data_IF_860420294201
#
_entry.id   IF_860420294201
#
_cell.length_a   1.000
_cell.length_b   1.000
_cell.length_c   1.000
_cell.angle_alpha   90.00
_cell.angle_beta   90.00
_cell.angle_gamma   90.00
#
_symmetry.space_group_name_H-M   'P 1'
#
loop_
_entity.id
_entity.type
_entity.pdbx_description
1 polymer ?
#
# COMPACT_ATOMS: atom_id res chain seq x y z
N UNK A 1 0.67 -12.38 -14.49
CA UNK A 1 0.35 -12.49 -13.17
C UNK A 1 -0.69 -13.49 -12.41
N UNK A 2 -0.21 -14.46 -12.04
CA UNK A 2 -0.75 -16.00 -11.59
C UNK A 2 -1.37 -15.30 -10.08
N UNK A 3 -2.49 -15.73 -9.71
CA UNK A 3 -2.80 -15.79 -8.38
C UNK A 3 -2.74 -17.37 -7.79
N UNK A 4 -1.57 -17.75 -6.94
CA UNK A 4 -1.52 -18.58 -6.37
C UNK A 4 -1.83 -18.34 -4.69
N UNK A 5 -2.50 -19.13 -4.90
CA UNK A 5 -3.00 -19.50 -3.13
C UNK A 5 -2.15 -20.77 -2.67
N UNK A 6 -1.30 -20.64 -2.42
CA UNK A 6 -0.67 -21.64 -1.81
C UNK A 6 -0.78 -21.41 -0.18
N UNK A 7 -1.66 -22.67 0.14
CA UNK A 7 -2.19 -22.88 1.89
C UNK A 7 -1.61 -24.01 1.72
N UNK A 8 -0.56 -24.00 3.18
CA UNK A 8 -0.14 -25.25 3.39
C UNK A 8 -0.96 -25.52 4.65
N UNK A 9 -1.69 -27.19 4.06
CA UNK A 9 -2.56 -27.58 5.30
C UNK A 9 -4.04 -27.36 4.41
N UNK A 10 -5.19 -27.62 5.26
CA UNK A 10 -6.03 -28.07 5.32
C UNK A 10 -7.08 -27.19 3.91
N UNK A 11 -7.26 -27.57 2.99
CA UNK A 11 -8.32 -27.06 1.84
C UNK A 11 -7.74 -26.13 1.06
N UNK A 12 -6.50 -25.75 0.74
CA UNK A 12 -5.97 -24.85 -0.23
C UNK A 12 -5.55 -25.66 -1.87
N UNK A 13 -5.67 -26.78 -1.60
CA UNK A 13 -4.90 -28.13 -3.04
C UNK A 13 -5.94 -27.31 -3.57
N UNK A 14 -7.62 -26.67 -3.81
CA UNK A 14 -7.37 -26.83 -5.41
C UNK A 14 -7.04 -25.76 -6.53
N UNK A 15 -6.38 -24.92 -5.99
CA UNK A 15 -5.26 -24.19 -6.59
C UNK A 15 -4.27 -24.03 -7.00
N UNK A 16 -3.80 -25.57 -7.20
CA UNK A 16 -2.04 -25.96 -7.69
C UNK A 16 -2.90 -26.25 -9.14
N UNK A 17 -2.73 -25.61 -9.70
CA UNK A 17 -2.74 -25.52 -11.93
C UNK A 17 -1.90 -26.69 -12.19
N UNK A 18 -0.74 -26.52 -11.47
CA UNK A 18 0.46 -27.10 -12.13
C UNK A 18 0.55 -28.04 -10.78
N UNK A 19 1.13 -29.65 -11.68
CA UNK A 19 1.45 -30.28 -10.55
C UNK A 19 3.15 -30.00 -9.56
N UNK A 20 3.10 -30.23 -8.55
CA UNK A 20 4.29 -29.72 -7.62
C UNK A 20 5.44 -30.25 -8.04
N UNK A 21 5.68 -31.13 -9.03
CA UNK A 21 6.65 -31.38 -9.32
C UNK A 21 7.04 -30.80 -10.63
N UNK A 22 6.55 -30.42 -11.64
CA UNK A 22 6.49 -29.61 -12.71
C UNK A 22 5.86 -27.83 -12.29
N UNK A 23 5.90 -27.77 -11.66
CA UNK A 23 5.29 -26.18 -11.20
C UNK A 23 5.81 -25.28 -10.09
N UNK A 24 6.36 -23.92 -10.81
CA UNK A 24 6.95 -22.96 -9.75
C UNK A 24 6.25 -22.95 -8.48
N UNK A 25 6.62 -23.16 -7.56
CA UNK A 25 6.16 -22.59 -6.05
C UNK A 25 6.09 -21.50 -5.83
N UNK A 26 5.41 -20.44 -5.95
CA UNK A 26 5.75 -19.46 -5.07
C UNK A 26 5.89 -19.15 -3.91
N UNK A 27 7.33 -18.43 -4.40
CA UNK A 27 7.47 -17.97 -2.65
C UNK A 27 6.52 -17.39 -2.00
N UNK A 28 6.50 -17.33 -0.60
CA UNK A 28 5.80 -15.70 0.40
C UNK A 28 6.87 -15.17 0.07
N UNK A 29 5.42 -13.62 -0.25
CA UNK A 29 6.35 -12.31 0.42
C UNK A 29 6.87 -12.07 1.89
N UNK A 30 5.52 -12.72 2.66
CA UNK A 30 5.19 -12.68 3.57
C UNK A 30 5.48 -13.83 4.62
N UNK A 31 5.90 -14.33 5.67
CA UNK A 31 5.03 -15.21 7.04
C UNK A 31 3.66 -14.08 7.65
N UNK A 32 2.88 -15.08 6.94
CA UNK A 32 1.74 -14.06 7.69
C UNK A 32 1.06 -14.48 9.07
N UNK A 33 1.43 -14.08 9.87
CA UNK A 33 1.27 -13.86 11.22
C UNK A 33 -0.04 -13.59 11.74
N UNK A 34 -1.35 -12.88 11.27
CA UNK A 34 -2.37 -12.32 11.18
C UNK A 34 -3.10 -12.62 10.01
N UNK A 35 -4.50 -12.25 10.03
CA UNK A 35 -5.59 -12.19 9.29
C UNK A 35 -7.22 -11.56 9.59
N UNK A 36 -7.78 -11.15 8.61
CA UNK A 36 -7.11 -11.03 7.45
C UNK A 36 -6.81 -9.70 7.22
N UNK A 37 -6.43 -9.55 5.96
CA UNK A 37 -5.61 -8.70 6.04
C UNK A 37 -6.63 -7.50 4.52
N UNK A 38 -7.08 -6.71 5.01
CA UNK A 38 -8.32 -5.74 4.43
C UNK A 38 -7.44 -4.99 3.77
N UNK A 39 -6.18 -4.28 4.30
CA UNK A 39 -5.45 -3.00 3.52
C UNK A 39 -3.83 -3.58 3.85
N UNK A 40 -2.99 -2.89 2.86
CA UNK A 40 -1.53 -2.55 2.53
C UNK A 40 -1.41 -1.98 1.73
N UNK A 41 0.18 -1.69 1.95
CA UNK A 41 0.64 0.07 1.17
C UNK A 41 2.03 -0.20 1.31
N UNK A 42 2.66 0.57 0.97
CA UNK A 42 4.09 0.76 1.42
C UNK A 42 4.40 2.22 1.43
N UNK A 43 5.60 2.32 2.70
CA UNK A 43 5.04 3.92 3.17
C UNK A 43 5.92 4.62 2.02
N UNK A 44 5.80 5.20 1.83
CA UNK A 44 6.16 6.80 0.34
C UNK A 44 5.73 7.79 1.12
N UNK A 45 6.78 9.15 1.93
CA UNK A 45 5.80 9.77 2.15
C UNK A 45 7.13 10.51 2.81
N UNK A 46 7.56 12.22 2.57
CA UNK A 46 8.14 13.02 3.23
C UNK A 46 8.29 13.13 4.66
N UNK A 47 6.84 13.00 5.13
CA UNK A 47 6.24 13.38 6.72
C UNK A 47 6.73 12.35 7.46
N UNK A 48 7.32 10.85 6.92
CA UNK A 48 8.01 9.99 8.24
C UNK A 48 9.34 10.46 7.98
N UNK A 49 9.75 9.33 8.80
CA UNK A 49 11.78 9.25 8.79
C UNK A 49 12.15 8.47 7.20
N UNK A 50 13.58 8.97 6.91
CA UNK A 50 14.04 7.62 5.66
C UNK A 50 13.97 6.48 6.02
N UNK A 51 13.98 5.96 7.36
CA UNK A 51 14.68 4.54 7.73
C UNK A 51 12.67 3.49 7.60
N UNK A 52 11.54 4.62 7.73
CA UNK A 52 10.54 4.42 7.33
C UNK A 52 10.40 4.31 6.10
N UNK A 53 10.65 4.93 4.59
CA UNK A 53 10.52 4.92 3.54
C UNK A 53 10.95 3.52 2.98
N UNK A 54 9.54 2.48 1.74
CA UNK A 54 10.04 1.53 1.35
C UNK A 54 9.50 0.39 2.73
N UNK A 55 8.97 0.42 3.59
CA UNK A 55 8.43 -0.52 4.68
C UNK A 55 7.26 -0.72 4.16
N UNK A 56 6.75 -2.04 3.88
CA UNK A 56 5.66 -2.90 3.36
C UNK A 56 4.48 -2.66 4.70
N UNK A 57 3.15 -2.17 4.93
CA UNK A 57 2.62 -2.09 5.94
C UNK A 57 0.94 -3.10 5.75
N UNK A 58 0.84 -3.97 6.43
CA UNK A 58 -0.37 -4.46 6.37
C UNK A 58 -0.91 -4.33 7.45
N UNK A 59 -2.47 -3.74 7.46
CA UNK A 59 -3.67 -3.59 8.51
C UNK A 59 -4.23 -4.81 8.78
N UNK A 60 -4.73 -5.20 9.96
CA UNK A 60 -5.26 -6.34 10.65
C UNK A 60 -6.03 -6.05 11.58
N UNK A 61 -7.33 -7.02 11.07
CA UNK A 61 -8.59 -6.84 12.13
C UNK A 61 -9.04 -7.91 13.45
N UNK A 62 -8.53 -8.90 13.43
CA UNK A 62 -8.85 -10.09 14.02
C UNK A 62 -7.31 -10.44 14.19
N UNK A 63 -7.28 -10.86 15.73
CA UNK A 63 -6.19 -11.50 16.50
C UNK A 63 -5.22 -10.14 16.84
N UNK A 64 -5.03 -9.32 16.09
CA UNK A 64 -4.35 -8.01 15.70
C UNK A 64 -4.54 -7.13 15.24
N UNK A 65 -5.00 -6.10 16.10
CA UNK A 65 -5.75 -4.70 15.99
C UNK A 65 -4.70 -3.83 15.90
N UNK A 66 -4.22 -3.43 14.45
CA UNK A 66 -3.41 -2.51 14.08
C UNK A 66 -2.74 -3.01 12.86
N UNK A 67 -1.39 -1.90 12.94
CA UNK A 67 -0.86 -1.92 11.16
C UNK A 67 0.63 -2.85 11.66
N UNK A 68 0.73 -4.13 10.81
CA UNK A 68 2.37 -4.32 10.89
C UNK A 68 3.05 -3.70 9.80
N UNK A 69 4.06 -3.72 9.74
CA UNK A 69 5.39 -3.48 9.27
C UNK A 69 6.31 -4.36 8.63
N UNK A 70 7.04 -4.32 7.62
CA UNK A 70 8.11 -5.09 7.14
C UNK A 70 9.13 -4.42 6.57
N UNK A 71 10.55 -4.73 6.47
CA UNK A 71 11.34 -4.54 5.74
C UNK A 71 11.33 -5.40 4.42
N UNK A 72 11.50 -4.56 3.22
CA UNK A 72 11.53 -5.34 1.62
C UNK A 72 12.84 -5.79 1.96
N UNK A 73 13.02 -7.14 1.22
CA UNK A 73 14.66 -7.10 1.31
C UNK A 73 14.29 -7.83 -0.15
N UNK A 74 15.62 -7.97 -0.86
CA UNK A 74 15.57 -8.43 -2.18
C UNK A 74 17.17 -9.00 -2.70
N UNK A 75 17.06 -10.03 -3.02
CA UNK A 75 18.25 -10.90 -3.43
C UNK A 75 18.23 -10.42 -4.96
N UNK A 76 19.81 -10.16 -5.26
CA UNK A 76 20.19 -9.49 -6.64
C UNK A 76 20.08 -10.56 -7.76
N UNK A 77 20.39 -12.04 -7.51
CA UNK A 77 20.80 -12.95 -8.36
C UNK A 77 19.59 -13.58 -9.07
N UNK A 78 18.98 -13.95 -7.63
CA UNK A 78 17.32 -14.52 -8.12
C UNK A 78 15.95 -13.68 -8.56
N UNK A 79 16.46 -12.54 -7.96
CA UNK A 79 14.75 -11.47 -8.48
C UNK A 79 14.13 -11.47 -6.98
N UNK A 80 14.65 -12.62 -6.09
CA UNK A 80 13.63 -13.37 -5.09
C UNK A 80 13.24 -12.23 -4.16
N UNK A 81 12.24 -11.53 -3.46
CA UNK A 81 11.48 -11.00 -2.83
C UNK A 81 11.29 -10.92 -1.54
N UNK A 82 11.06 -10.76 -0.55
CA UNK A 82 10.60 -11.18 0.94
C UNK A 82 10.55 -10.11 1.78
N UNK A 83 9.41 -9.91 2.84
CA UNK A 83 9.56 -9.32 3.77
C UNK A 83 10.02 -9.61 5.34
N UNK A 84 10.69 -8.72 5.67
CA UNK A 84 11.35 -8.98 7.49
C UNK A 84 10.41 -8.12 8.03
N UNK A 85 10.22 -9.02 9.50
CA UNK A 85 9.06 -8.40 9.95
C UNK A 85 10.20 -7.31 10.85
N UNK A 86 9.58 -6.11 11.04
CA UNK A 86 9.84 -5.16 12.10
C UNK A 86 8.44 -4.94 13.29
N UNK A 87 9.17 -4.15 14.11
CA UNK A 87 8.08 -4.05 15.23
C UNK A 87 6.69 -3.18 14.51
N UNK A 88 5.72 -3.32 15.26
CA UNK A 88 4.24 -3.16 14.84
C UNK A 88 4.26 -1.49 15.10
N UNK A 89 3.65 -1.39 13.48
CA UNK A 89 3.83 0.25 12.99
C UNK A 89 2.81 1.28 14.00
N UNK A 90 1.23 0.48 14.28
CA UNK A 90 0.15 0.79 15.28
C UNK A 90 -0.30 -0.54 15.58
N UNK A 91 -0.81 -0.72 17.33
CA UNK A 91 -1.46 -1.69 17.77
C UNK A 91 -2.76 -0.82 18.72
N UNK A 92 -3.70 -0.91 18.51
CA UNK A 92 -4.81 -0.67 19.58
C UNK A 92 -5.19 -2.06 20.47
N UNK A 93 -5.52 -1.66 21.34
CA UNK A 93 -6.60 -2.14 22.54
C UNK A 93 -7.80 -2.35 22.47
N UNK A 94 -8.21 -1.49 21.86
CA UNK A 94 -10.01 -0.80 21.44
C UNK A 94 -10.13 -2.10 20.91
N UNK A 95 -11.02 -2.68 21.32
CA UNK A 95 -11.68 -4.01 21.18
C UNK A 95 -12.66 -3.37 19.73
N UNK A 96 -13.10 -2.39 19.10
CA UNK A 96 -13.58 -1.90 18.18
C UNK A 96 -12.59 -1.38 17.20
N UNK A 97 -11.42 -1.18 17.11
CA UNK A 97 -10.70 -1.12 16.30
C UNK A 97 -10.06 -1.78 15.10
N UNK A 98 -10.62 -1.32 14.06
CA UNK A 98 -10.78 -2.45 12.25
C UNK A 98 -10.70 -1.53 11.29
N UNK A 99 -8.66 -1.89 11.06
CA UNK A 99 -8.20 -1.00 10.28
C UNK A 99 -8.68 -1.67 9.34
N UNK A 100 -9.51 -1.52 8.12
CA UNK A 100 -10.04 -1.79 7.01
C UNK A 100 -9.15 -0.99 5.69
N UNK A 101 -9.06 0.22 5.68
CA UNK A 101 -7.83 0.43 4.56
C UNK A 101 -6.79 1.50 5.39
N UNK A 102 -5.84 1.47 4.47
CA UNK A 102 -4.53 2.69 5.34
C UNK A 102 -3.96 3.31 3.21
N UNK A 103 -4.14 4.91 3.63
CA UNK A 103 -3.49 5.73 2.40
C UNK A 103 -2.70 6.97 2.88
N UNK A 104 -1.79 7.19 2.17
CA UNK A 104 -1.13 8.29 2.21
C UNK A 104 -1.79 9.90 1.78
N UNK A 105 -1.96 10.42 2.58
CA UNK A 105 -2.49 12.14 1.86
C UNK A 105 -1.94 12.63 1.85
N UNK A 106 -2.17 13.87 0.86
CA UNK A 106 -1.23 14.71 -0.15
C UNK A 106 -0.95 15.65 1.07
N UNK A 107 -1.02 15.10 2.44
CA UNK A 107 -0.34 16.26 3.31
C UNK A 107 1.20 15.21 4.36
N UNK A 108 1.09 14.03 3.66
CA UNK A 108 1.85 12.94 3.74
C UNK A 108 1.29 12.18 4.85
N UNK A 109 0.93 12.56 6.27
CA UNK A 109 0.32 12.17 7.29
C UNK A 109 -0.40 10.06 6.66
N UNK A 110 -0.75 9.53 6.92
CA UNK A 110 -1.07 7.82 7.17
C UNK A 110 -2.36 8.49 7.64
N UNK A 111 -3.51 8.18 6.56
CA UNK A 111 -4.76 8.05 6.89
C UNK A 111 -5.17 6.55 7.19
N UNK A 112 -6.03 6.22 8.17
CA UNK A 112 -6.48 4.92 8.78
C UNK A 112 -7.69 5.15 8.77
N UNK A 113 -9.08 4.26 7.66
CA UNK A 113 -10.32 3.91 7.85
C UNK A 113 -10.52 3.11 8.96
N UNK A 114 -10.84 2.99 9.82
CA UNK A 114 -11.47 2.04 10.86
C UNK A 114 -13.49 2.00 10.84
N UNK A 115 -13.46 0.38 10.81
CA UNK A 115 -15.02 -0.18 10.82
C UNK A 115 -15.87 -0.06 12.14
N UNK A 116 -14.53 0.16 13.00
CA UNK A 116 -15.60 0.78 14.01
C UNK A 116 -16.42 -0.05 14.91
N UNK A 117 -15.90 -1.86 14.98
CA UNK A 117 -16.83 -3.15 15.15
C UNK A 117 -16.04 -4.09 16.05
N UNK A 118 -16.86 -4.27 17.17
CA UNK A 118 -16.15 -5.92 17.62
C UNK A 118 -16.34 -6.59 17.04
N UNK A 119 -17.52 -7.30 16.37
CA UNK A 119 -18.20 -8.44 16.06
C UNK A 119 -17.54 -8.16 14.42
N UNK A 120 -16.57 -8.81 14.37
CA UNK A 120 -16.01 -9.18 12.54
C UNK A 120 -16.22 -11.05 12.98
N UNK A 121 -16.47 -11.36 11.59
CA UNK A 121 -16.98 -12.64 11.11
C UNK A 121 -17.96 -12.69 9.45
N UNK A 122 -18.13 -13.44 9.00
CA UNK A 122 -18.64 -13.96 7.61
C UNK A 122 -19.95 -13.13 7.57
N UNK A 123 -20.05 -12.48 6.69
CA UNK A 123 -21.24 -11.84 6.31
C UNK A 123 -22.83 -11.76 6.45
N UNK A 124 -23.03 -13.21 6.53
CA UNK A 124 -24.02 -14.05 6.78
C UNK A 124 -24.65 -13.87 8.22
N UNK A 125 -23.78 -13.86 9.04
CA UNK A 125 -23.88 -14.07 10.16
C UNK A 125 -23.69 -12.74 11.29
N UNK A 126 -23.08 -12.18 10.57
CA UNK A 126 -22.69 -10.97 11.64
C UNK A 126 -23.49 -9.34 11.06
N UNK A 127 -23.45 -9.28 10.20
CA UNK A 127 -24.64 -8.04 8.91
C UNK A 127 -25.57 -7.68 9.60
N UNK A 128 -26.29 -8.68 10.30
CA UNK A 128 -27.58 -8.52 11.06
C UNK A 128 -27.72 -8.60 12.98
N UNK A 129 -26.72 -8.64 13.04
CA UNK A 129 -26.31 -8.56 14.77
C UNK A 129 -26.79 -7.28 15.09
N UNK A 130 -27.54 -7.35 16.05
CA UNK A 130 -28.34 -6.18 16.88
C UNK A 130 -27.31 -5.05 17.63
N UNK A 131 -26.41 -6.16 17.86
CA UNK A 131 -25.19 -5.67 18.98
C UNK A 131 -24.41 -5.06 17.75
N UNK A 132 -24.04 -5.15 17.07
CA UNK A 132 -23.36 -4.58 15.89
C UNK A 132 -23.73 -2.86 15.45
N UNK A 133 -22.33 -1.99 15.59
CA UNK A 133 -22.47 -0.62 15.34
C UNK A 133 -22.28 -0.66 13.79
N UNK A 134 -23.89 0.42 13.44
CA UNK A 134 -24.23 0.58 12.57
C UNK A 134 -24.23 1.70 11.51
N UNK A 135 -24.02 2.40 12.47
CA UNK A 135 -23.57 4.20 12.64
C UNK A 135 -22.53 4.92 12.80
N UNK A 136 -21.49 4.50 12.86
CA UNK A 136 -20.27 5.04 13.18
C UNK A 136 -19.46 4.07 12.35
N UNK A 137 -18.42 4.89 11.88
CA UNK A 137 -16.87 4.50 11.17
C UNK A 137 -15.67 5.68 12.01
N UNK A 138 -15.02 5.27 11.75
CA UNK A 138 -13.61 6.22 12.24
C UNK A 138 -12.65 6.33 11.34
N UNK A 139 -12.06 7.29 10.95
CA UNK A 139 -10.85 7.95 10.01
C UNK A 139 -9.59 8.44 11.03
N UNK A 140 -8.47 7.74 11.29
CA UNK A 140 -7.28 7.95 12.18
C UNK A 140 -6.50 8.88 10.82
N UNK A 141 -5.94 9.87 11.66
CA UNK A 141 -4.87 10.61 10.82
C UNK A 141 -3.44 10.27 11.94
N UNK A 142 -2.57 9.64 11.20
CA UNK A 142 -1.20 9.58 11.89
C UNK A 142 0.01 10.17 11.29
N UNK A 143 0.39 11.10 11.72
CA UNK A 143 1.97 11.50 11.40
C UNK A 143 3.27 11.50 12.23
N UNK A 144 3.74 11.81 11.93
CA UNK A 144 5.65 11.53 12.08
C UNK A 144 5.95 12.61 13.25
N UNK A 145 6.02 12.17 14.99
CA UNK A 145 6.14 13.48 16.18
C UNK A 145 7.72 14.42 15.18
N UNK A 146 7.59 15.69 15.51
CA UNK A 146 8.77 16.83 15.20
C UNK A 146 9.18 16.75 13.96
N UNK A 147 8.07 15.79 12.38
CA UNK A 147 8.37 16.24 11.35
C UNK A 147 7.45 17.47 10.89
N UNK A 148 7.19 18.27 9.81
CA UNK A 148 6.49 18.85 9.51
C UNK A 148 5.20 18.16 8.22
N UNK A 149 4.03 18.48 8.05
CA UNK A 149 3.52 17.73 7.08
C UNK A 149 3.69 18.43 5.57
N UNK A 150 3.91 17.21 4.80
CA UNK A 150 3.95 17.95 3.33
C UNK A 150 3.94 18.42 2.76
N UNK A 151 3.89 19.18 1.99
CA UNK A 151 3.18 20.66 1.09
C UNK A 151 2.47 19.67 0.10
N UNK A 152 1.30 19.82 -0.60
CA UNK A 152 -0.03 18.59 -1.50
C UNK A 152 0.55 19.63 -3.32
N UNK A 153 1.43 18.34 -3.80
CA UNK A 153 1.71 18.84 -4.81
C UNK A 153 0.38 18.93 -6.54
N UNK A 154 0.08 20.13 -6.74
CA UNK A 154 -0.29 20.59 -7.92
C UNK A 154 -0.15 19.15 -8.79
N UNK A 155 -1.08 18.64 -9.51
CA UNK A 155 -1.34 16.99 -10.37
C UNK A 155 -2.99 18.01 -11.21
N UNK A 156 -4.07 17.94 -10.77
CA UNK A 156 -5.32 17.87 -11.17
C UNK A 156 -4.99 19.64 -12.14
N UNK A 157 -5.28 19.18 -13.60
CA UNK A 157 -5.52 20.83 -14.03
C UNK A 157 -4.04 21.33 -14.00
N UNK A 158 -2.62 20.55 -13.84
CA UNK A 158 -1.33 21.10 -13.94
C UNK A 158 -1.15 21.35 -15.15
N UNK A 159 -0.05 22.18 -15.70
CA UNK A 159 0.64 22.05 -17.26
C UNK A 159 1.12 20.78 -17.34
N UNK A 160 1.24 19.98 -18.29
CA UNK A 160 2.31 18.66 -19.26
C UNK A 160 3.55 19.20 -18.66
N UNK A 161 4.45 20.12 -18.39
CA UNK A 161 5.33 19.94 -17.95
C UNK A 161 5.77 19.73 -16.54
N UNK A 162 5.07 20.46 -16.11
CA UNK A 162 4.89 20.07 -14.70
C UNK A 162 4.47 18.76 -14.13
N UNK A 163 3.50 18.48 -15.16
CA UNK A 163 3.13 16.75 -14.41
C UNK A 163 3.84 15.68 -14.99
N UNK A 164 5.00 16.01 -16.02
CA UNK A 164 6.40 15.44 -16.52
C UNK A 164 7.08 15.68 -14.84
N UNK A 165 7.71 16.95 -14.44
CA UNK A 165 8.35 17.09 -12.87
C UNK A 165 8.08 16.05 -11.68
N UNK A 166 6.70 16.10 -11.85
CA UNK A 166 6.08 15.31 -11.19
C UNK A 166 6.60 13.96 -11.20
N UNK A 167 6.51 13.43 -12.25
CA UNK A 167 6.94 11.75 -12.47
C UNK A 167 8.34 11.80 -11.52
N UNK A 168 9.46 12.06 -11.32
CA UNK A 168 10.39 12.81 -10.34
C UNK A 168 10.62 12.75 -9.32
N UNK A 169 9.11 12.90 -8.70
CA UNK A 169 8.64 12.99 -7.03
C UNK A 169 8.92 12.08 -6.41
N UNK A 170 9.54 12.22 -5.56
CA UNK A 170 10.05 11.02 -4.18
C UNK A 170 8.79 10.34 -3.81
N UNK A 171 7.65 10.67 -3.65
CA UNK A 171 6.98 10.29 -3.33
C UNK A 171 5.90 9.60 -4.03
N UNK A 172 5.94 8.19 -4.09
CA UNK A 172 4.81 7.25 -5.02
C UNK A 172 3.73 8.02 -5.29
N UNK A 173 2.49 8.22 -4.28
CA UNK A 173 1.17 8.64 -4.65
C UNK A 173 1.49 9.47 -5.28
N UNK A 174 2.48 10.85 -5.40
CA UNK A 174 2.66 12.24 -6.42
C UNK A 174 2.00 11.64 -7.96
N UNK A 175 4.05 10.20 -8.23
CA UNK A 175 4.07 9.90 -9.41
C UNK A 175 2.52 9.31 -10.31
N UNK A 176 2.12 8.21 -9.07
CA UNK A 176 0.57 7.34 -8.99
C UNK A 176 0.12 8.30 -9.79
N UNK A 177 -0.93 9.45 -9.21
CA UNK A 177 -1.95 10.34 -9.32
C UNK A 177 -0.96 10.76 -10.86
N UNK A 178 -0.06 11.54 -10.91
CA UNK A 178 0.13 12.47 -12.25
C UNK A 178 0.18 11.65 -13.42
N UNK A 179 0.22 9.74 -13.29
CA UNK A 179 0.24 9.13 -14.42
C UNK A 179 -1.42 9.14 -14.79
N UNK A 180 -2.11 9.34 -13.71
CA UNK A 180 -3.77 9.30 -13.52
C UNK A 180 -3.96 10.51 -14.41
N UNK A 181 -3.71 11.58 -14.08
CA UNK A 181 -3.95 12.65 -14.76
C UNK A 181 -2.88 13.11 -16.37
N UNK A 182 -2.32 12.53 -16.58
CA UNK A 182 -1.82 12.55 -17.92
C UNK A 182 -2.12 11.40 -18.83
N UNK A 183 -3.39 10.17 -18.19
CA UNK A 183 -4.22 9.40 -18.68
C UNK A 183 -5.37 9.89 -19.55
N UNK A 184 -5.85 11.01 -18.88
CA UNK A 184 -6.92 11.36 -19.21
C UNK A 184 -6.11 12.95 -20.48
N UNK A 185 -5.40 13.18 -20.44
CA UNK A 185 -4.54 14.64 -21.31
C UNK A 185 -4.73 13.73 -23.12
N UNK A 186 -4.65 14.29 -24.05
CA UNK A 186 -4.90 14.57 -25.51
C UNK A 186 -3.21 13.31 -25.52
N UNK A 187 -3.34 12.45 -26.49
CA UNK A 187 -1.78 11.45 -26.28
C UNK A 187 -0.80 12.62 -27.45
N UNK A 188 -1.19 13.03 -28.03
CA UNK A 188 -0.37 13.58 -28.67
C UNK A 188 0.66 14.78 -28.28
N UNK A 189 -0.05 15.21 -27.24
CA UNK A 189 0.05 16.27 -26.06
C UNK A 189 1.47 15.50 -25.29
N UNK A 190 0.81 14.69 -24.81
CA UNK A 190 1.74 14.15 -23.59
C UNK A 190 2.99 13.24 -24.23
N UNK A 191 3.00 12.51 -25.47
CA UNK A 191 3.85 12.30 -26.05
C UNK A 191 4.79 13.30 -26.21
N UNK A 192 4.43 14.29 -27.19
CA UNK A 192 5.72 15.80 -27.34
C UNK A 192 6.01 15.96 -25.91
N UNK A 193 5.13 16.11 -24.83
CA UNK A 193 5.90 16.92 -23.52
C UNK A 193 6.45 15.97 -22.80
N UNK A 194 6.40 14.71 -22.92
CA UNK A 194 7.19 13.27 -22.83
C UNK A 194 8.75 13.20 -23.90
N UNK A 195 8.71 13.60 -24.73
CA UNK A 195 9.82 13.71 -25.27
C UNK A 195 10.77 14.97 -25.25
N UNK A 196 10.08 15.70 -24.95
CA UNK A 196 11.34 17.29 -24.17
C UNK A 196 11.72 16.45 -23.33
N UNK A 197 10.64 15.84 -21.93
CA UNK A 197 11.28 15.27 -20.73
C UNK A 197 12.80 14.36 -20.82
N UNK A 198 12.31 13.34 -21.61
CA UNK A 198 13.63 12.41 -22.05
C UNK A 198 14.64 12.87 -22.28
N UNK A 199 14.62 13.97 -23.57
CA UNK A 199 15.38 14.70 -24.04
C UNK A 199 16.14 15.26 -23.16
N UNK A 200 15.66 15.49 -21.74
CA UNK A 200 16.35 16.28 -20.45
C UNK A 200 17.05 15.07 -19.63
N UNK A 201 16.96 13.71 -20.10
CA UNK A 201 17.31 12.69 -19.03
C UNK A 201 18.65 12.74 -18.40
N UNK A 202 19.06 12.89 -17.32
CA UNK A 202 19.96 12.12 -16.86
C UNK A 202 20.34 11.22 -16.36
N UNK A 203 20.86 9.75 -17.19
CA UNK A 203 20.98 8.28 -16.86
C UNK A 203 21.92 8.28 -15.51
N UNK A 204 22.33 8.81 -14.45
CA UNK A 204 22.89 9.36 -13.59
C UNK A 204 21.76 8.86 -12.51
N UNK A 205 20.60 10.29 -12.73
CA UNK A 205 19.92 10.23 -11.91
C UNK A 205 18.68 9.01 -11.50
N UNK A 206 18.97 8.23 -10.50
CA UNK A 206 17.90 7.71 -10.17
C UNK A 206 16.34 7.56 -10.00
N UNK A 207 15.69 8.75 -10.26
CA UNK A 207 14.58 9.35 -10.01
C UNK A 207 13.87 9.32 -11.51
N UNK A 208 15.12 9.01 -12.81
CA UNK A 208 14.29 9.03 -14.00
C UNK A 208 13.84 7.60 -14.43
#
# INVERSE_FOLDING_TARGET
WGYHYATDGTGGRAYQVVPAEKGFKMQKLLEMQVRPVPANGVISTQQFPEDYQGRFMIANTIGFLGIKQYALERDGDSGKVWGEPLGDLLSSSDKNFRPSDIEFGSDGALYISDWHNVIIGHMQHNVRDPNRDHDYGRVYRMTYKGRPLQSPVAIAGASLDALMKNLEHPVDGVRYRTRIELSGRPTAEVVQAAQRWIGQWDPKNADH
#
